data_IF_828698578614
#
_entry.id   IF_828698578614
#
_cell.length_a   1.000
_cell.length_b   1.000
_cell.length_c   1.000
_cell.angle_alpha   90.00
_cell.angle_beta   90.00
_cell.angle_gamma   90.00
#
_symmetry.space_group_name_H-M   'P 1'
#
loop_
_entity.id
_entity.type
_entity.pdbx_description
1 polymer ?
#
# COMPACT_ATOMS: atom_id res chain seq x y z
N UNK A 1 8.04 -0.51 -7.89
CA UNK A 1 7.67 -1.02 -9.31
C UNK A 1 8.81 -0.20 -10.14
N UNK A 2 8.70 0.85 -10.50
CA UNK A 2 9.56 1.61 -11.35
C UNK A 2 10.76 1.25 -12.13
N UNK A 3 11.68 0.53 -10.88
CA UNK A 3 12.43 0.10 -11.64
C UNK A 3 12.71 -1.21 -12.53
N UNK A 4 11.76 -2.25 -11.92
CA UNK A 4 11.58 -3.26 -12.69
C UNK A 4 10.89 -3.45 -14.32
N UNK A 5 10.03 -1.78 -14.30
CA UNK A 5 9.23 -1.33 -15.51
C UNK A 5 10.42 -0.83 -16.58
N UNK A 6 11.23 -0.43 -15.79
CA UNK A 6 12.56 0.63 -16.88
C UNK A 6 13.14 -1.05 -17.33
N UNK A 7 13.72 -1.27 -16.44
CA UNK A 7 14.34 -2.85 -17.06
C UNK A 7 13.73 -3.76 -18.33
N UNK A 8 12.27 -4.09 -18.10
CA UNK A 8 11.68 -4.91 -18.53
C UNK A 8 11.34 -4.17 -19.88
N UNK A 9 11.31 -2.53 -20.09
CA UNK A 9 11.15 -2.03 -20.96
C UNK A 9 12.54 -2.17 -21.97
N UNK A 10 13.64 -1.81 -21.45
CA UNK A 10 14.35 -2.05 -22.04
C UNK A 10 15.26 -3.05 -22.62
N UNK A 11 14.84 -4.11 -21.73
CA UNK A 11 14.39 -5.58 -22.21
C UNK A 11 13.90 -5.93 -23.46
N UNK A 12 12.89 -5.68 -22.98
CA UNK A 12 11.84 -5.75 -24.29
C UNK A 12 12.06 -4.95 -25.42
N UNK A 13 12.45 -3.63 -25.60
CA UNK A 13 13.37 -2.92 -26.75
C UNK A 13 14.26 -3.58 -27.35
N UNK A 14 15.22 -3.88 -26.42
CA UNK A 14 16.11 -4.68 -26.82
C UNK A 14 15.88 -6.24 -27.36
N UNK A 15 15.06 -7.02 -26.95
CA UNK A 15 14.97 -8.39 -27.49
C UNK A 15 14.46 -7.92 -28.65
N UNK A 16 12.78 -7.04 -29.32
CA UNK A 16 12.33 -6.94 -30.41
C UNK A 16 13.10 -6.37 -31.42
N UNK A 17 13.94 -5.92 -31.55
CA UNK A 17 15.15 -5.35 -32.26
C UNK A 17 16.28 -5.96 -32.63
N UNK A 18 16.41 -7.36 -31.74
CA UNK A 18 17.81 -8.28 -32.01
C UNK A 18 16.89 -9.71 -32.42
N UNK A 19 15.71 -9.73 -32.65
CA UNK A 19 14.83 -10.90 -32.67
C UNK A 19 15.68 -12.08 -32.02
N UNK A 20 16.02 -11.54 -30.88
CA UNK A 20 16.71 -12.97 -29.71
C UNK A 20 15.29 -13.30 -29.42
N UNK A 21 15.48 -14.61 -29.15
CA UNK A 21 13.98 -14.78 -28.49
C UNK A 21 14.52 -14.88 -26.89
N UNK A 22 15.71 -15.27 -26.18
CA UNK A 22 15.94 -14.87 -24.67
C UNK A 22 15.79 -13.70 -24.28
N UNK A 23 15.88 -12.26 -24.80
CA UNK A 23 15.65 -11.28 -24.15
C UNK A 23 14.03 -11.30 -23.72
N UNK A 24 13.28 -11.28 -24.64
CA UNK A 24 12.21 -11.41 -24.74
C UNK A 24 11.42 -12.22 -23.66
N UNK A 25 11.53 -13.35 -23.60
CA UNK A 25 11.36 -14.34 -22.47
C UNK A 25 11.52 -13.91 -21.11
N UNK A 26 12.54 -13.45 -21.02
CA UNK A 26 13.42 -12.81 -19.44
C UNK A 26 12.51 -11.49 -19.42
N UNK A 27 11.98 -10.56 -20.29
CA UNK A 27 11.32 -9.21 -19.74
C UNK A 27 9.98 -9.92 -19.99
N UNK A 28 9.31 -10.65 -20.21
CA UNK A 28 7.89 -11.68 -19.69
C UNK A 28 7.75 -12.31 -18.54
N UNK A 29 9.01 -12.85 -18.23
CA UNK A 29 9.20 -13.19 -16.72
C UNK A 29 9.07 -12.13 -15.69
N UNK A 30 10.30 -11.35 -15.95
CA UNK A 30 10.00 -9.96 -14.97
C UNK A 30 8.35 -9.11 -15.25
N UNK A 31 7.57 -9.18 -16.23
CA UNK A 31 6.60 -8.62 -16.27
C UNK A 31 5.97 -9.47 -15.36
N UNK A 32 5.63 -10.98 -15.15
CA UNK A 32 4.97 -11.68 -14.39
C UNK A 32 5.31 -11.65 -13.24
N UNK A 33 6.35 -11.54 -12.58
CA UNK A 33 6.76 -11.72 -11.48
C UNK A 33 6.17 -10.27 -10.58
N UNK A 34 6.60 -9.12 -11.62
CA UNK A 34 6.02 -7.84 -11.32
C UNK A 34 4.64 -7.92 -11.05
N UNK A 35 3.81 -8.08 -11.56
CA UNK A 35 2.36 -8.48 -11.66
C UNK A 35 2.02 -9.04 -9.72
N UNK A 36 2.40 -10.38 -9.81
CA UNK A 36 2.20 -11.26 -8.65
C UNK A 36 3.12 -10.32 -7.44
N UNK A 37 3.97 -9.66 -7.25
CA UNK A 37 4.69 -8.73 -6.33
C UNK A 37 3.48 -7.13 -6.21
N UNK A 38 2.84 -6.66 -7.41
CA UNK A 38 2.49 -5.78 -7.25
C UNK A 38 1.20 -6.02 -6.86
N UNK A 39 0.33 -7.38 -6.90
CA UNK A 39 -0.74 -7.91 -6.44
C UNK A 39 -0.62 -8.33 -4.71
N UNK A 40 0.40 -9.07 -4.24
CA UNK A 40 0.81 -9.01 -3.12
C UNK A 40 0.63 -7.66 -1.96
N UNK A 41 1.55 -6.68 -2.45
CA UNK A 41 1.31 -5.62 -2.14
C UNK A 41 0.57 -5.02 -2.02
N UNK A 42 -0.87 -4.53 -3.08
CA UNK A 42 -2.04 -4.60 -2.45
C UNK A 42 -2.51 -5.04 -1.94
N UNK A 43 -3.25 -6.52 -1.75
CA UNK A 43 -3.47 -7.06 -0.78
C UNK A 43 -3.39 -6.76 0.62
N UNK A 44 -1.53 -6.76 1.13
CA UNK A 44 -1.05 -6.08 2.12
C UNK A 44 -1.30 -4.73 2.59
N UNK A 45 -1.25 -3.81 1.56
CA UNK A 45 -1.72 -2.82 1.86
C UNK A 45 -2.76 -2.27 2.44
N UNK A 46 -4.20 -3.22 2.37
CA UNK A 46 -5.50 -3.15 2.24
C UNK A 46 -5.84 -3.80 3.75
N UNK A 47 -4.84 -4.60 4.27
CA UNK A 47 -4.70 -5.35 5.42
C UNK A 47 -4.40 -4.30 6.88
N UNK A 48 -2.94 -3.47 6.07
CA UNK A 48 -2.28 -2.21 6.61
C UNK A 48 -3.46 -1.23 6.84
N UNK A 49 -4.03 -1.21 5.81
CA UNK A 49 -5.13 0.20 6.16
C UNK A 49 -6.27 -0.35 7.05
N UNK A 50 -7.05 -1.50 6.81
CA UNK A 50 -7.96 -2.19 7.87
C UNK A 50 -7.52 -2.00 9.33
N UNK A 51 -6.13 -2.37 9.18
CA UNK A 51 -5.72 -2.35 10.75
C UNK A 51 -5.31 -0.71 11.17
N UNK A 52 -5.40 0.16 10.45
CA UNK A 52 -4.82 1.40 10.92
C UNK A 52 -6.45 2.32 11.00
N UNK A 53 -7.16 1.89 10.44
CA UNK A 53 -8.35 1.98 10.68
C UNK A 53 -9.50 1.99 11.80
N UNK A 54 -9.44 0.39 12.32
CA UNK A 54 -9.10 0.24 13.46
C UNK A 54 -8.43 1.07 14.62
N UNK A 55 -7.68 1.38 14.37
CA UNK A 55 -6.86 1.90 15.37
C UNK A 55 -7.38 2.99 15.70
N UNK A 56 -7.43 3.97 14.77
CA UNK A 56 -8.24 5.36 14.58
C UNK A 56 -9.18 5.30 15.08
N UNK A 57 -10.30 4.32 14.92
CA UNK A 57 -11.62 4.17 15.16
C UNK A 57 -11.81 4.40 16.71
N UNK A 58 -11.04 3.25 17.58
CA UNK A 58 -10.21 3.20 18.87
C UNK A 58 -10.11 3.89 19.35
N UNK A 59 -8.89 4.96 18.80
CA UNK A 59 -8.34 6.50 19.38
C UNK A 59 -9.87 7.63 19.29
N UNK A 60 -10.35 7.85 18.51
CA UNK A 60 -11.47 8.75 18.17
C UNK A 60 -12.66 8.39 19.14
N UNK A 61 -12.95 7.43 19.93
CA UNK A 61 -13.30 6.93 20.86
C UNK A 61 -12.97 7.49 22.05
N UNK A 62 -11.99 7.15 22.02
CA UNK A 62 -11.21 7.64 23.52
C UNK A 62 -11.12 8.95 23.70
N UNK A 63 -11.00 9.83 22.47
CA UNK A 63 -10.74 11.11 22.49
C UNK A 63 -12.47 12.03 23.13
N UNK A 64 -13.49 10.93 22.45
CA UNK A 64 -15.00 11.24 22.46
C UNK A 64 -14.88 11.19 23.81
N UNK A 65 -14.37 10.05 24.31
CA UNK A 65 -15.14 10.13 26.16
C UNK A 65 -13.83 11.11 27.36
N UNK A 66 -12.97 11.02 26.77
CA UNK A 66 -12.37 12.02 27.12
C UNK A 66 -12.75 13.57 27.55
N UNK A 67 -13.27 14.21 26.07
CA UNK A 67 -13.92 15.34 26.20
C UNK A 67 -15.34 15.31 26.94
N UNK A 68 -16.18 14.23 26.90
CA UNK A 68 -17.30 13.90 27.87
C UNK A 68 -17.22 14.24 29.29
N UNK A 69 -16.13 13.51 29.36
CA UNK A 69 -15.17 13.13 30.92
C UNK A 69 -14.80 14.85 31.31
N UNK A 70 -14.29 15.52 30.67
CA UNK A 70 -14.02 16.90 30.68
C UNK A 70 -15.33 17.98 30.46
N UNK A 71 -16.06 17.70 30.03
CA UNK A 71 -16.92 18.96 29.74
C UNK A 71 -18.04 18.61 31.23
N UNK A 72 -17.86 16.86 32.16
CA UNK A 72 -18.69 16.75 33.07
C UNK A 72 -17.51 17.82 33.81
N UNK A 73 -16.22 17.52 34.27
CA UNK A 73 -15.41 18.00 35.30
C UNK A 73 -15.66 19.35 35.26
N UNK A 74 -15.37 20.12 33.91
CA UNK A 74 -16.05 21.60 34.21
C UNK A 74 -17.29 22.61 34.78
N UNK A 75 -18.60 21.13 34.08
CA UNK A 75 -19.33 21.35 34.65
C UNK A 75 -19.86 21.37 36.48
N UNK A 76 -18.71 20.21 36.51
CA UNK A 76 -18.94 20.09 38.54
C UNK A 76 -18.23 21.08 38.94
N UNK A 77 -16.75 21.64 38.43
CA UNK A 77 -16.38 22.36 38.71
C UNK A 77 -17.11 24.55 38.96
N UNK A 78 -17.74 24.64 37.96
CA UNK A 78 -18.37 25.76 37.65
C UNK A 78 -19.46 26.12 38.59
N UNK A 79 -20.12 24.64 39.17
CA UNK A 79 -21.18 24.89 40.51
C UNK A 79 -20.67 25.10 41.82
#
# INVERSE_FOLDING_TARGET
>A
MAILEVIRLYLGTKGNLTEEEVPLGVSLVITVGSVMLSVYFLVWETYVLKADAIINIILLFTYGLEGMLQIIAIAAFVR
#
